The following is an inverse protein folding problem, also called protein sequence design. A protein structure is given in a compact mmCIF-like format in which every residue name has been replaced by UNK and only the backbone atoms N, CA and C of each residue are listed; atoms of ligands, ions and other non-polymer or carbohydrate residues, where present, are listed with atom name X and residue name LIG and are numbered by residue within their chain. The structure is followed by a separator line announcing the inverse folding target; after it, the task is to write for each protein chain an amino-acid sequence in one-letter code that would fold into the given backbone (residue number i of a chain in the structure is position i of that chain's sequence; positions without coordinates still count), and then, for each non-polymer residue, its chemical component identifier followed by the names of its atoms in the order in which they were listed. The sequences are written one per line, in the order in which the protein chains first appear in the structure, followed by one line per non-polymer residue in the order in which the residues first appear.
data_IF_497167227862
#
_entry.id   IF_497167227862
#
_cell.length_a   1.000
_cell.length_b   1.000
_cell.length_c   1.000
_cell.angle_alpha   90.00
_cell.angle_beta   90.00
_cell.angle_gamma   90.00
#
_symmetry.space_group_name_H-M   'P 1'
#
loop_
_entity.id
_entity.type
_entity.pdbx_description
1 polymer ?
#
# COMPACT_ATOMS: atom_id res chain seq x y z
N UNK A 1 4.92 -5.76 36.21
CA UNK A 1 4.29 -5.94 35.40
C UNK A 1 4.87 -5.21 33.98
N UNK A 2 5.46 -5.73 32.75
CA UNK A 2 5.57 -4.97 32.04
C UNK A 2 4.77 -4.95 31.51
N UNK A 3 3.97 -3.16 30.76
CA UNK A 3 2.60 -2.61 29.69
C UNK A 3 3.20 -3.04 28.83
N UNK A 4 1.70 -3.56 27.43
CA UNK A 4 1.97 -3.76 26.88
C UNK A 4 1.75 -2.65 25.31
N UNK A 5 2.57 -2.39 24.52
CA UNK A 5 2.30 -1.03 23.52
C UNK A 5 1.53 -1.28 22.22
N UNK A 6 0.89 -0.03 22.60
CA UNK A 6 0.22 -0.39 20.63
C UNK A 6 0.97 0.75 19.66
N UNK A 7 0.66 0.43 18.61
CA UNK A 7 1.20 1.48 17.47
C UNK A 7 -0.02 1.17 16.27
N UNK A 8 0.19 2.10 15.66
CA UNK A 8 -0.17 1.81 14.16
C UNK A 8 1.03 0.87 13.26
N UNK A 9 0.29 -0.58 12.72
CA UNK A 9 1.30 -1.69 12.08
C UNK A 9 0.48 -1.06 10.45
N UNK A 10 -0.56 -0.64 9.88
CA UNK A 10 -0.85 -0.78 8.87
C UNK A 10 -1.88 0.42 8.86
N UNK A 11 -2.11 1.17 7.64
CA UNK A 11 -3.70 2.12 6.74
C UNK A 11 -3.93 1.22 5.91
N UNK A 12 -5.67 1.57 5.63
CA UNK A 12 -5.89 1.43 3.64
C UNK A 12 -6.48 2.58 3.41
N UNK A 13 -5.96 2.47 2.21
CA UNK A 13 -5.99 3.87 1.46
C UNK A 13 -6.78 2.98 0.52
N UNK A 14 -8.00 3.81 -0.26
CA UNK A 14 -9.15 3.11 -0.80
C UNK A 14 -10.11 4.62 -1.74
N UNK A 15 -10.44 4.33 -2.48
CA UNK A 15 -11.08 5.22 -3.09
C UNK A 15 -12.81 4.65 -3.32
N UNK A 16 -12.66 3.54 -2.89
CA UNK A 16 -14.17 2.42 -3.08
C UNK A 16 -14.42 2.69 -1.72
N UNK A 17 -15.75 3.06 -0.92
CA UNK A 17 -16.63 3.01 0.32
C UNK A 17 -16.12 1.68 0.76
N UNK A 18 -15.61 1.46 2.55
CA UNK A 18 -15.29 0.20 2.84
C UNK A 18 -16.34 -0.95 3.11
N UNK A 19 -17.43 -0.22 2.36
CA UNK A 19 -18.98 -1.79 2.24
C UNK A 19 -18.89 -2.13 0.71
N UNK A 20 -18.01 -1.36 0.27
CA UNK A 20 -18.10 -2.18 -1.31
C UNK A 20 -17.73 -3.58 -1.34
N UNK A 21 -18.23 -4.60 -2.27
CA UNK A 21 -18.09 -5.81 -2.42
C UNK A 21 -16.74 -5.87 -3.02
N UNK A 22 -16.00 -5.16 -3.77
CA UNK A 22 -14.74 -5.02 -4.24
C UNK A 22 -14.03 -3.57 -3.73
N UNK A 23 -14.07 -3.33 -2.40
CA UNK A 23 -13.27 -2.46 -2.00
C UNK A 23 -11.74 -3.15 -1.58
N UNK A 24 -11.73 -4.51 -1.10
CA UNK A 24 -10.48 -5.16 -1.13
C UNK A 24 -9.23 -5.39 -1.84
N UNK A 25 -10.06 -5.32 -3.30
CA UNK A 25 -9.61 -5.24 -4.83
C UNK A 25 -8.50 -4.21 -5.09
N UNK A 26 -9.11 -3.03 -4.71
CA UNK A 26 -8.83 -1.52 -4.94
C UNK A 26 -8.50 -1.16 -3.60
N UNK A 27 -7.67 -1.34 -2.38
CA UNK A 27 -7.03 -0.88 -1.64
C UNK A 27 -5.32 -1.09 -1.66
N UNK A 28 -4.97 0.26 -1.81
CA UNK A 28 -3.55 0.02 -1.12
C UNK A 28 -3.52 0.08 0.18
N UNK A 29 -2.64 -0.67 0.50
CA UNK A 29 -1.88 -0.79 2.00
C UNK A 29 -1.04 -0.05 2.58
N UNK A 30 -0.42 0.80 3.42
CA UNK A 30 0.45 1.66 3.96
C UNK A 30 0.76 0.66 5.32
N UNK A 31 2.13 -0.12 5.37
CA UNK A 31 2.35 -0.93 6.24
C UNK A 31 3.64 -0.75 6.63
N UNK A 32 3.50 -0.60 7.88
CA UNK A 32 4.98 -0.65 8.64
C UNK A 32 5.89 -1.81 8.33
N UNK A 33 7.17 -1.61 8.38
CA UNK A 33 8.03 -2.19 7.95
C UNK A 33 9.27 -2.64 9.33
N UNK A 34 10.20 -1.45 9.19
CA UNK A 34 11.00 -0.91 10.05
C UNK A 34 11.82 -0.04 10.29
N UNK A 35 11.95 0.42 11.58
CA UNK A 35 12.71 1.89 11.02
C UNK A 35 11.98 2.91 11.31
N UNK A 36 10.19 2.67 11.33
CA UNK A 36 9.76 3.62 11.01
C UNK A 36 9.38 4.07 9.75
N UNK A 37 9.91 2.88 9.08
CA UNK A 37 9.68 2.65 7.33
C UNK A 37 8.23 1.79 6.67
N UNK A 38 8.07 2.69 5.98
CA UNK A 38 6.62 1.82 5.42
C UNK A 38 7.15 1.59 4.38
N UNK A 39 5.81 0.79 3.74
CA UNK A 39 5.74 0.64 2.29
C UNK A 39 4.17 0.58 1.89
N UNK A 40 3.85 1.30 0.61
CA UNK A 40 2.96 0.94 -0.24
C UNK A 40 2.44 -0.51 -0.83
N UNK A 41 1.47 -0.96 -0.51
CA UNK A 41 1.23 -2.05 -1.55
C UNK A 41 0.17 -2.70 -1.69
N UNK A 42 -0.26 -3.24 -2.87
CA UNK A 42 -1.47 -3.54 -3.00
C UNK A 42 -1.59 -5.26 -2.39
N UNK A 43 -0.75 -5.89 -1.30
CA UNK A 43 -0.81 -6.96 -0.89
C UNK A 43 0.36 -8.08 -1.73
N UNK A 44 0.47 -7.93 -3.24
CA UNK A 44 1.57 -8.54 -3.84
C UNK A 44 2.55 -7.62 -4.22
N UNK A 45 2.33 -6.59 -4.86
CA UNK A 45 3.45 -5.57 -5.04
C UNK A 45 3.83 -4.45 -3.96
N UNK A 46 4.86 -3.91 -3.87
CA UNK A 46 5.41 -3.05 -3.13
C UNK A 46 5.24 -1.77 -4.38
N UNK A 47 4.65 -0.51 -3.97
CA UNK A 47 5.53 0.40 -5.10
C UNK A 47 6.24 1.39 -4.57
N UNK A 48 6.93 1.87 -5.80
CA UNK A 48 8.37 3.03 -5.89
C UNK A 48 7.48 4.55 -5.62
N UNK A 49 8.12 5.51 -5.73
CA UNK A 49 7.97 7.10 -6.09
C UNK A 49 7.15 6.82 -7.23
N UNK A 50 7.69 6.67 -8.06
CA UNK A 50 7.17 6.38 -9.81
C UNK A 50 5.90 5.97 -10.32
N UNK A 51 5.20 4.89 -8.94
CA UNK A 51 4.31 4.36 -9.64
C UNK A 51 4.60 2.92 -9.89
N UNK A 52 6.00 2.75 -10.47
CA UNK A 52 6.59 1.18 -10.51
C UNK A 52 6.65 -0.08 -9.62
N UNK A 53 5.88 -1.04 -9.79
CA UNK A 53 5.65 -1.75 -8.74
C UNK A 53 6.42 -3.03 -9.34
N UNK A 54 7.11 -3.70 -7.79
CA UNK A 54 7.83 -5.04 -8.00
C UNK A 54 7.62 -5.60 -6.31
N UNK A 55 8.01 -6.96 -6.77
CA UNK A 55 7.45 -8.02 -6.03
C UNK A 55 9.06 -7.75 -4.99
N UNK A 56 8.19 -8.07 -3.17
CA UNK A 56 9.27 -8.43 -2.52
C UNK A 56 9.75 -9.27 -2.17
N UNK A 57 11.25 -9.90 -2.40
CA UNK A 57 11.69 -10.87 -2.51
C UNK A 57 12.18 -11.14 -0.53
N UNK A 58 12.10 -12.55 -0.42
CA UNK A 58 11.92 -13.23 0.52
C UNK A 58 13.11 -12.06 1.41
N UNK A 59 13.21 -12.00 3.20
CA UNK A 59 14.27 -11.32 3.43
C UNK A 59 15.73 -11.33 3.62
N UNK A 60 16.07 -12.73 3.27
CA UNK A 60 17.70 -13.27 2.43
C UNK A 60 17.93 -12.74 1.56
N UNK A 61 17.02 -12.34 0.80
CA UNK A 61 17.31 -12.04 -0.91
C UNK A 61 17.37 -10.32 -0.93
N UNK A 62 16.62 -9.97 0.31
CA UNK A 62 16.00 -8.34 -0.10
C UNK A 62 17.21 -7.90 0.15
N UNK A 63 17.59 -6.63 -0.81
CA UNK A 63 18.57 -5.90 -0.95
C UNK A 63 18.36 -4.45 -0.30
N UNK A 64 19.07 -3.41 -0.05
CA UNK A 64 19.22 -2.94 0.81
C UNK A 64 18.74 -1.31 -0.36
N UNK A 65 18.94 -2.04 -1.67
CA UNK A 65 18.61 -1.02 -3.10
C UNK A 65 17.00 -0.99 -2.75
N UNK A 66 16.42 -1.85 -2.82
CA UNK A 66 15.03 -2.33 -2.82
C UNK A 66 14.13 -1.42 -1.53
N UNK A 67 15.00 -1.90 -0.29
CA UNK A 67 14.05 -1.32 0.92
C UNK A 67 14.25 0.53 0.60
N UNK A 68 15.46 1.18 0.10
CA UNK A 68 15.86 2.50 -0.19
C UNK A 68 14.73 3.08 -1.51
N UNK A 69 14.41 2.10 -2.49
CA UNK A 69 13.25 2.62 -3.27
C UNK A 69 12.46 2.16 -3.04
N UNK A 70 11.44 1.38 -1.88
CA UNK A 70 10.33 0.74 -1.39
C UNK A 70 9.87 1.37 -0.27
N UNK A 71 10.96 1.95 1.07
CA UNK A 71 10.60 2.06 1.83
C UNK A 71 10.66 3.97 2.54
N UNK A 72 9.46 4.63 2.65
CA UNK A 72 9.14 5.76 2.79
C UNK A 72 8.56 6.07 4.51
N UNK A 73 8.87 7.48 5.04
CA UNK A 73 8.62 7.97 5.76
C UNK A 73 6.48 7.78 6.06
N UNK A 74 6.45 7.68 6.77
CA UNK A 74 4.84 7.40 7.12
C UNK A 74 3.84 8.44 6.28
N UNK A 75 4.22 10.11 6.07
CA UNK A 75 3.45 11.01 5.50
C UNK A 75 3.89 10.47 3.86
N UNK A 76 5.42 10.62 3.66
CA UNK A 76 5.76 10.37 2.13
C UNK A 76 4.89 9.03 1.30
N UNK A 77 4.36 7.76 2.50
CA UNK A 77 3.84 6.80 2.30
C UNK A 77 2.22 7.06 1.89
N UNK A 78 1.93 7.62 3.06
CA UNK A 78 0.24 7.63 2.92
C UNK A 78 0.02 9.04 1.39
N UNK A 79 0.95 9.70 0.94
CA UNK A 79 0.44 10.99 0.23
C UNK A 79 0.85 9.85 -1.17
N UNK A 80 1.97 9.12 -1.35
CA UNK A 80 1.97 8.35 -2.43
C UNK A 80 1.07 6.96 -2.72
N UNK A 81 0.31 6.58 -1.87
CA UNK A 81 -0.76 5.73 -1.62
C UNK A 81 -1.92 6.46 -2.08
N UNK A 82 -2.34 7.35 -1.57
CA UNK A 82 -3.22 8.50 -2.27
C UNK A 82 -3.24 9.20 -3.57
N UNK A 83 -2.44 9.28 -4.19
CA UNK A 83 -1.77 9.72 -5.58
C UNK A 83 -1.76 8.51 -6.18
N UNK A 84 -1.35 7.68 -5.73
CA UNK A 84 -2.08 5.98 -6.46
C UNK A 84 -3.50 4.98 -6.61
N UNK A 85 -4.22 5.35 -5.47
CA UNK A 85 -5.03 4.42 -5.71
C UNK A 85 -6.31 5.14 -6.76
N UNK A 86 -6.62 6.00 -7.12
CA UNK A 86 -7.13 6.41 -8.16
C UNK A 86 -7.11 5.72 -9.18
N UNK A 87 -5.85 5.17 -9.52
CA UNK A 87 -5.49 4.89 -10.57
C UNK A 87 -5.25 3.26 -10.62
N UNK A 88 -5.76 2.75 -10.15
CA UNK A 88 -5.46 1.08 -9.63
C UNK A 88 -6.56 1.02 -10.87
N UNK A 89 -5.98 -0.21 -11.49
CA UNK A 89 -7.06 -1.08 -12.37
C UNK A 89 -7.17 -2.59 -12.03
N UNK A 90 -7.81 -3.16 -11.98
CA UNK A 90 -7.93 -4.45 -11.59
C UNK A 90 -9.08 -5.18 -12.82
N UNK A 91 -8.09 -6.62 -13.30
CA UNK A 91 -8.80 -6.66 -14.26
C UNK A 91 -9.48 -6.21 -15.56
N UNK A 92 -9.03 -4.89 -15.90
CA UNK A 92 -9.58 -3.90 -17.00
C UNK A 92 -10.29 -2.78 -16.45
N UNK A 93 -10.89 -3.43 -15.24
CA UNK A 93 -11.81 -1.93 -14.47
C UNK A 93 -11.28 -0.60 -13.60
N UNK A 94 -11.22 0.34 -13.89
CA UNK A 94 -10.87 1.47 -13.26
C UNK A 94 -11.31 1.27 -12.10
N UNK A 95 -11.53 2.50 -10.94
CA UNK A 95 -12.13 2.82 -10.05
C UNK A 95 -13.46 3.55 -9.97
N UNK A 96 -13.22 4.25 -10.81
CA UNK A 96 -14.32 5.32 -11.73
C UNK A 96 -15.23 4.24 -12.26
N UNK A 97 -15.27 3.37 -13.39
CA UNK A 97 -15.64 2.29 -13.44
C UNK A 97 -16.71 1.39 -12.65
N UNK A 98 -15.88 0.91 -11.37
CA UNK A 98 -16.38 0.25 -10.11
C UNK A 98 -17.54 1.03 -9.52
N UNK A 99 -17.49 2.49 -9.20
CA UNK A 99 -18.09 3.09 -8.80
C UNK A 99 -19.07 3.25 -9.08
N UNK A 100 -19.42 3.41 -10.77
CA UNK A 100 -20.62 3.94 -11.62
C UNK A 100 -21.13 2.32 -11.79
N UNK A 101 -20.83 1.35 -11.46
CA UNK A 101 -21.12 -0.21 -11.81
C UNK A 101 -22.64 -0.86 -10.94
N UNK A 102 -22.38 -0.13 -9.94
CA UNK A 102 -23.03 -0.70 -8.68
C UNK A 102 -23.25 -2.03 -8.17
#
# INVERSE_FOLDING_TARGET
MVEAKVRPTAYAVSCLPPEHPNAFLFTLRVEWRSEDRWCVTDGAYCYRKDGHKAYESNPSSRTDRFKKAYRFPLDEALALAKRLAPKITINGHTVEAVLAGR
#
